data_IF_497541632003
#
_entry.id   IF_497541632003
#
_cell.length_a   1.000
_cell.length_b   1.000
_cell.length_c   1.000
_cell.angle_alpha   90.00
_cell.angle_beta   90.00
_cell.angle_gamma   90.00
#
_symmetry.space_group_name_H-M   'P 1'
#
loop_
_entity.id
_entity.type
_entity.pdbx_description
1 polymer ?
#
# COMPACT_ATOMS: atom_id res chain seq x y z
N UNK A 1 -8.79 -21.67 -15.82
CA UNK A 1 -9.75 -20.92 -14.57
C UNK A 1 -8.83 -19.62 -14.92
N UNK A 2 -9.88 -18.62 -15.65
CA UNK A 2 -8.61 -17.11 -15.55
C UNK A 2 -9.10 -16.87 -14.19
N UNK A 3 -8.24 -16.57 -13.41
CA UNK A 3 -8.05 -15.39 -12.24
C UNK A 3 -8.92 -14.17 -12.70
N UNK A 4 -9.71 -13.65 -12.13
CA UNK A 4 -10.63 -12.29 -12.24
C UNK A 4 -9.06 -11.28 -12.06
N UNK A 5 -8.73 -10.72 -12.95
CA UNK A 5 -7.22 -10.08 -12.25
C UNK A 5 -8.56 -8.76 -12.48
N UNK A 6 -8.52 -8.24 -11.69
CA UNK A 6 -9.55 -6.88 -10.76
C UNK A 6 -9.03 -5.54 -11.98
N UNK A 7 -9.32 -5.23 -13.03
CA UNK A 7 -8.92 -4.41 -13.88
C UNK A 7 -8.44 -3.10 -12.99
N UNK A 8 -9.16 -2.49 -12.25
CA UNK A 8 -9.29 -1.40 -11.70
C UNK A 8 -7.86 -1.50 -10.94
N UNK A 9 -7.17 -2.90 -10.50
CA UNK A 9 -5.92 -3.11 -9.65
C UNK A 9 -4.72 -2.80 -11.08
N UNK A 10 -5.33 -3.16 -11.90
CA UNK A 10 -3.97 -2.85 -12.87
C UNK A 10 -3.96 -1.65 -13.37
N UNK A 11 -4.65 -0.42 -13.79
CA UNK A 11 -4.25 0.54 -13.95
C UNK A 11 -3.65 1.51 -12.94
N UNK A 12 -3.44 1.22 -11.84
CA UNK A 12 -2.97 1.85 -10.80
C UNK A 12 -1.51 2.24 -10.58
N UNK A 13 -0.84 1.03 -11.64
CA UNK A 13 0.61 1.41 -11.88
C UNK A 13 0.92 2.79 -13.24
N UNK A 14 -0.28 3.48 -14.00
CA UNK A 14 -0.15 4.60 -14.35
C UNK A 14 -0.15 5.75 -13.78
N UNK A 15 -0.62 5.47 -12.15
CA UNK A 15 -1.26 6.62 -11.41
C UNK A 15 -0.47 6.28 -10.20
N UNK A 16 1.18 6.07 -9.95
CA UNK A 16 1.43 5.65 -9.20
C UNK A 16 1.64 7.39 -8.03
N UNK A 17 1.68 8.27 -8.33
CA UNK A 17 1.88 9.48 -7.47
C UNK A 17 0.79 9.77 -6.81
N UNK A 18 0.92 10.20 -5.70
CA UNK A 18 0.04 11.02 -4.27
C UNK A 18 0.36 11.71 -3.70
N UNK A 19 -0.09 12.52 -3.40
CA UNK A 19 -0.10 13.82 -2.62
C UNK A 19 -0.56 14.16 -1.75
N UNK A 20 -0.16 14.32 -0.88
CA UNK A 20 -1.03 14.71 0.64
C UNK A 20 -0.90 16.43 1.14
N UNK A 21 -1.63 16.71 1.31
CA UNK A 21 -1.56 18.21 1.55
C UNK A 21 -2.27 18.68 3.08
N UNK A 22 -0.58 19.25 3.92
CA UNK A 22 -0.98 19.02 5.03
C UNK A 22 -0.89 20.96 5.51
N UNK A 23 -0.86 21.16 6.83
CA UNK A 23 -0.56 22.77 7.05
C UNK A 23 1.14 23.04 6.98
N UNK A 24 1.35 23.02 5.85
CA UNK A 24 2.89 23.60 5.69
C UNK A 24 3.94 23.22 4.45
N UNK A 25 3.00 22.30 3.87
CA UNK A 25 4.08 20.97 3.22
C UNK A 25 2.90 20.36 2.44
N UNK A 26 3.53 20.16 1.50
CA UNK A 26 2.88 18.75 0.27
C UNK A 26 3.90 17.68 0.50
N UNK A 27 3.34 16.31 0.83
CA UNK A 27 4.06 15.13 0.96
C UNK A 27 4.19 14.79 -0.62
N UNK A 28 4.76 14.02 -0.98
CA UNK A 28 4.99 13.38 -2.32
C UNK A 28 5.13 11.82 -2.03
N UNK A 29 3.95 10.82 -2.37
CA UNK A 29 4.05 9.51 -2.01
C UNK A 29 4.21 8.97 -3.77
N UNK A 30 4.38 7.52 -3.68
CA UNK A 30 4.71 6.24 -4.97
C UNK A 30 3.98 5.00 -4.50
N UNK A 31 3.11 5.42 -5.49
CA UNK A 31 2.40 3.57 -4.78
C UNK A 31 3.25 2.57 -5.24
N UNK A 32 3.57 1.97 -4.91
CA UNK A 32 4.42 0.57 -4.59
C UNK A 32 3.61 -0.86 -4.81
N UNK A 33 2.34 -0.91 -3.98
CA UNK A 33 1.80 -2.39 -4.26
C UNK A 33 0.04 -1.39 -4.21
N UNK A 34 -0.75 -2.33 -4.90
CA UNK A 34 -2.29 -2.61 -4.40
C UNK A 34 -2.94 -3.78 -4.47
N UNK A 35 -3.75 -4.12 -3.58
CA UNK A 35 -4.38 -5.30 -3.24
C UNK A 35 -5.33 -5.52 -2.62
N UNK A 36 -6.23 -6.60 -2.68
CA UNK A 36 -7.29 -6.98 -1.57
C UNK A 36 -6.74 -7.40 -0.46
N UNK A 37 -7.45 -7.14 0.74
CA UNK A 37 -6.79 -7.72 1.68
C UNK A 37 -8.33 -7.85 2.52
N UNK A 38 -8.73 -9.41 3.80
CA UNK A 38 -9.70 -9.16 4.28
C UNK A 38 -9.73 -8.05 5.12
N UNK A 39 -10.83 -8.01 5.83
CA UNK A 39 -11.25 -6.80 6.62
C UNK A 39 -10.51 -6.69 8.09
N UNK A 40 -9.56 -7.68 8.24
CA UNK A 40 -8.83 -7.17 9.30
C UNK A 40 -8.33 -6.00 9.68
N UNK A 41 -7.79 -5.53 10.82
CA UNK A 41 -7.50 -4.60 11.22
C UNK A 41 -5.97 -4.56 10.95
N UNK A 42 -5.51 -3.87 10.02
CA UNK A 42 -4.40 -3.97 9.88
C UNK A 42 -3.30 -3.89 10.76
N UNK A 43 -3.60 -2.51 11.08
CA UNK A 43 -2.29 -2.26 12.31
C UNK A 43 -2.39 -3.30 13.44
N UNK A 44 -3.39 -3.82 13.72
CA UNK A 44 -3.20 -5.01 14.85
C UNK A 44 -2.88 -6.75 13.92
N UNK A 45 -2.83 -6.46 12.94
CA UNK A 45 -2.20 -7.61 12.44
C UNK A 45 -0.97 -7.33 12.47
N UNK A 46 -0.47 -6.23 12.10
CA UNK A 46 1.44 -6.32 12.20
C UNK A 46 1.40 -5.50 13.80
N UNK A 47 1.17 -5.90 14.45
CA UNK A 47 1.35 -5.62 15.89
C UNK A 47 1.47 -4.28 16.47
N UNK A 48 0.59 -3.13 15.65
CA UNK A 48 0.82 -1.77 15.71
C UNK A 48 2.19 -1.28 15.31
N UNK A 49 2.85 -1.77 14.18
CA UNK A 49 4.56 -1.26 13.50
C UNK A 49 5.35 -1.44 14.57
N UNK A 50 5.40 -1.80 15.79
CA UNK A 50 6.28 -1.31 16.47
C UNK A 50 7.93 -1.35 16.50
N UNK A 51 8.09 -2.25 15.80
CA UNK A 51 9.17 -2.97 15.13
C UNK A 51 9.59 -2.70 13.75
N UNK A 52 11.14 -3.12 13.49
CA UNK A 52 11.61 -2.68 11.81
C UNK A 52 11.17 -4.14 11.40
N UNK A 53 10.77 -5.57 12.10
CA UNK A 53 10.62 -6.35 11.34
C UNK A 53 8.63 -6.63 11.13
N UNK A 54 8.07 -5.83 11.82
CA UNK A 54 6.46 -5.45 11.23
C UNK A 54 6.60 -4.94 10.27
N UNK A 55 7.41 -3.80 10.14
CA UNK A 55 7.29 -3.23 8.62
C UNK A 55 7.67 -3.91 7.56
N UNK A 56 8.61 -5.03 7.80
CA UNK A 56 9.16 -5.52 6.76
C UNK A 56 8.22 -6.96 6.29
N UNK A 57 8.02 -7.57 7.54
CA UNK A 57 6.77 -8.31 7.16
C UNK A 57 5.14 -8.05 6.65
N UNK A 58 5.36 -6.52 6.80
CA UNK A 58 4.22 -5.91 6.01
C UNK A 58 4.15 -5.85 4.90
N UNK A 59 5.94 -5.17 4.33
CA UNK A 59 6.05 -4.71 2.77
C UNK A 59 6.26 -6.36 2.03
N UNK A 60 6.76 -7.52 3.11
CA UNK A 60 6.89 -8.84 2.36
C UNK A 60 5.57 -9.35 1.95
N UNK A 61 4.60 -9.43 2.72
CA UNK A 61 3.10 -9.90 2.73
C UNK A 61 2.49 -9.08 1.37
N UNK A 62 2.66 -7.69 1.20
CA UNK A 62 2.07 -6.83 0.25
C UNK A 62 2.58 -7.01 -1.36
N UNK A 63 3.90 -7.50 -0.72
CA UNK A 63 4.83 -7.53 -2.52
C UNK A 63 4.50 -8.95 -2.71
N UNK A 64 3.97 -9.69 -1.73
CA UNK A 64 3.70 -11.36 -2.14
C UNK A 64 2.32 -11.27 -2.54
N UNK A 65 1.17 -10.17 -2.08
CA UNK A 65 0.00 -10.79 -2.51
C UNK A 65 -0.34 -9.41 -3.70
N UNK A 66 0.13 -8.65 -3.42
CA UNK A 66 -0.40 -7.53 -4.77
C UNK A 66 -0.53 -8.06 -5.90
N UNK A 67 -0.96 -7.29 -6.53
CA UNK A 67 -1.71 -7.69 -7.76
C UNK A 67 -0.92 -6.91 -8.80
N UNK A 68 -0.82 -6.02 -8.45
CA UNK A 68 0.43 -4.94 -8.98
C UNK A 68 1.33 -4.51 -7.93
N UNK A 69 2.81 -4.40 -7.96
CA UNK A 69 4.18 -4.57 -7.56
C UNK A 69 5.20 -3.31 -8.44
N UNK A 70 5.75 -2.73 -7.70
CA UNK A 70 6.37 -1.68 -8.35
C UNK A 70 7.98 -1.73 -7.59
N UNK A 71 8.62 -2.70 -7.43
CA UNK A 71 10.23 -2.78 -6.89
C UNK A 71 11.26 -1.74 -7.40
N UNK A 72 10.98 -0.68 -8.13
CA UNK A 72 11.86 0.39 -8.25
C UNK A 72 11.61 1.49 -6.64
N UNK A 73 10.88 0.94 -5.57
CA UNK A 73 11.24 1.65 -4.49
C UNK A 73 11.18 0.98 -2.89
N UNK A 74 12.66 0.41 -3.06
CA UNK A 74 13.11 0.04 -1.68
C UNK A 74 12.35 0.78 -0.48
N UNK A 75 11.51 -0.13 0.32
CA UNK A 75 10.53 0.11 1.66
C UNK A 75 11.45 -0.11 2.61
N UNK A 76 12.35 0.27 3.50
CA UNK A 76 12.48 -0.41 4.41
C UNK A 76 11.70 0.26 5.92
N UNK A 77 13.03 -0.04 6.83
CA UNK A 77 11.91 0.44 8.25
C UNK A 77 11.98 2.13 8.49
N UNK A 78 12.84 2.61 7.87
CA UNK A 78 13.05 4.09 8.15
C UNK A 78 11.42 5.01 7.29
N UNK A 79 11.21 4.10 6.58
CA UNK A 79 10.47 4.40 5.30
C UNK A 79 8.89 5.09 5.85
N UNK A 80 8.22 6.16 5.95
CA UNK A 80 7.25 6.28 5.45
C UNK A 80 6.11 5.64 4.87
N UNK A 81 5.50 5.34 5.18
CA UNK A 81 4.34 4.33 3.99
C UNK A 81 2.88 4.88 4.46
N UNK A 82 2.38 5.27 3.29
CA UNK A 82 0.68 5.75 3.34
C UNK A 82 -0.15 4.21 2.83
N UNK A 83 -0.80 3.83 3.55
CA UNK A 83 -1.88 3.06 3.26
C UNK A 83 -3.21 3.82 3.39
N UNK A 84 -4.06 3.68 1.80
CA UNK A 84 -4.85 3.95 2.05
C UNK A 84 -6.25 2.97 2.18
N UNK A 85 -6.89 2.50 2.87
CA UNK A 85 -7.99 1.78 2.54
C UNK A 85 -9.30 1.93 1.99
N UNK A 86 -10.10 0.91 0.99
CA UNK A 86 -11.87 1.24 1.21
C UNK A 86 -12.57 0.02 1.13
N UNK A 87 -13.64 0.41 1.57
CA UNK A 87 -14.60 -0.80 1.38
C UNK A 87 -14.49 -1.84 0.06
N UNK A 88 -14.68 -2.77 -0.66
CA UNK A 88 -14.66 -3.65 -1.30
C UNK A 88 -16.77 -3.60 -1.96
N UNK A 89 -16.72 -4.52 -2.89
CA UNK A 89 -18.08 -4.18 -2.91
C UNK A 89 -18.80 -5.70 -1.81
N UNK A 90 -17.85 -6.39 -1.04
CA UNK A 90 -17.97 -7.33 -0.02
C UNK A 90 -17.84 -6.57 1.30
N UNK A 91 -18.28 -6.50 2.34
CA UNK A 91 -17.62 -6.02 3.87
C UNK A 91 -16.56 -6.90 4.37
N UNK A 92 -16.42 -7.58 4.04
CA UNK A 92 -15.06 -8.77 4.69
C UNK A 92 -13.68 -8.23 3.61
N UNK A 93 -14.02 -7.68 2.42
CA UNK A 93 -12.86 -7.09 2.02
C UNK A 93 -12.67 -5.87 1.83
N UNK A 94 -11.37 -5.64 2.12
CA UNK A 94 -10.90 -3.81 1.98
C UNK A 94 -9.88 -4.11 0.60
N UNK A 95 -10.09 -2.65 -0.13
CA UNK A 95 -8.85 -2.48 -1.03
C UNK A 95 -7.81 -1.77 -0.54
N UNK A 96 -6.91 -2.11 -0.63
CA UNK A 96 -6.12 -1.45 -0.32
C UNK A 96 -4.53 -0.90 -1.07
N UNK A 97 -4.18 0.77 -1.20
CA UNK A 97 -3.30 1.23 -1.73
C UNK A 97 -1.97 1.31 -1.05
N UNK A 98 -0.95 1.10 -0.93
CA UNK A 98 0.07 1.34 -0.54
C UNK A 98 0.83 2.00 -1.05
N UNK A 99 1.53 3.08 -0.46
CA UNK A 99 2.61 4.15 -1.04
C UNK A 99 3.73 4.87 -0.09
N UNK A 100 4.93 4.70 -0.29
CA UNK A 100 6.05 5.32 0.28
C UNK A 100 6.15 7.28 -0.06
N UNK A 101 6.13 7.23 0.94
CA UNK A 101 7.21 8.53 0.92
C UNK A 101 8.85 8.68 -0.13
N UNK A 102 8.73 10.06 -0.69
CA UNK A 102 9.91 10.24 -1.94
C UNK A 102 9.62 11.45 -1.34
N UNK A 103 11.43 11.87 -1.26
CA UNK A 103 11.73 13.38 -1.43
C UNK A 103 11.44 13.79 -2.73
N UNK A 104 11.07 15.00 -2.75
CA UNK A 104 11.24 15.61 -4.06
C UNK A 104 12.18 15.92 -4.68
N UNK A 105 12.07 15.63 -5.88
CA UNK A 105 13.26 15.43 -7.04
C UNK A 105 12.90 17.01 -8.28
#
# INVERSE_FOLDING_TARGET
MESCKDTRIQSILTHIRTYIYTKGEVKHYKVFAALTHDDSYIVSYYNGFKNESDILAFYSDSMSNAVNKNYSYNVNADSKILVLSTCEKDDTERFLLEAVLVDFI
#
